data_IF_048997324518
#
_entry.id   IF_048997324518
#
_cell.length_a   1.000
_cell.length_b   1.000
_cell.length_c   1.000
_cell.angle_alpha   90.00
_cell.angle_beta   90.00
_cell.angle_gamma   90.00
#
_symmetry.space_group_name_H-M   'P 1'
#
loop_
_entity.id
_entity.type
_entity.pdbx_description
1 polymer ?
#
# COMPACT_ATOMS: atom_id res chain seq x y z
N UNK A 1 19.22 13.88 47.69
CA UNK A 1 19.69 12.77 47.21
C UNK A 1 18.26 12.13 46.95
N UNK A 2 17.60 12.01 45.98
CA UNK A 2 16.38 11.70 45.82
C UNK A 2 15.73 11.31 44.03
N UNK A 3 16.65 10.95 43.52
CA UNK A 3 16.89 11.02 41.76
C UNK A 3 17.41 9.77 41.26
N UNK A 4 15.96 8.48 41.60
CA UNK A 4 16.45 7.37 41.19
C UNK A 4 15.31 6.64 40.66
N UNK A 5 14.43 6.21 39.37
CA UNK A 5 13.33 5.11 39.19
C UNK A 5 11.96 6.30 38.73
N UNK A 6 12.39 7.28 37.73
CA UNK A 6 11.17 7.64 36.81
C UNK A 6 11.90 6.16 35.74
N UNK A 7 11.36 4.94 35.42
CA UNK A 7 11.60 4.28 34.50
C UNK A 7 10.03 4.94 33.87
N UNK A 8 10.94 4.98 32.36
CA UNK A 8 10.29 5.48 31.06
C UNK A 8 9.34 4.59 31.13
N UNK A 9 8.14 5.42 31.32
CA UNK A 9 7.01 4.90 31.04
C UNK A 9 6.71 4.44 29.38
N UNK A 10 6.93 3.47 29.01
CA UNK A 10 7.16 3.54 27.54
C UNK A 10 5.18 4.23 26.60
N UNK A 11 5.53 5.05 25.96
CA UNK A 11 4.61 5.81 25.33
C UNK A 11 3.59 4.87 25.02
N UNK A 12 2.33 4.73 25.43
CA UNK A 12 1.48 4.23 24.75
C UNK A 12 1.30 4.16 23.42
N UNK A 13 1.94 5.23 22.35
CA UNK A 13 2.02 5.17 21.02
C UNK A 13 3.14 4.33 20.47
N UNK A 14 3.78 3.63 20.63
CA UNK A 14 4.85 2.77 20.74
C UNK A 14 4.02 1.33 20.83
N UNK A 15 2.74 0.56 21.27
CA UNK A 15 2.23 -0.39 21.63
C UNK A 15 1.41 -0.23 20.69
N UNK A 16 0.77 0.84 19.79
CA UNK A 16 -0.07 1.01 19.01
C UNK A 16 0.68 0.59 17.62
N UNK A 17 2.10 1.26 17.68
CA UNK A 17 3.13 0.97 16.26
C UNK A 17 3.43 -0.59 16.36
N UNK A 18 3.47 -1.00 17.16
CA UNK A 18 3.82 -2.51 17.49
C UNK A 18 2.75 -3.70 17.01
N UNK A 19 1.52 -2.95 17.32
CA UNK A 19 0.14 -3.98 16.93
C UNK A 19 -0.02 -3.15 15.32
N UNK A 20 0.44 -2.25 15.24
CA UNK A 20 -0.05 -2.34 13.61
C UNK A 20 0.95 -3.04 12.82
N UNK A 21 2.46 -2.99 13.11
CA UNK A 21 3.56 -4.06 12.74
C UNK A 21 2.82 -5.47 12.29
N UNK A 22 2.64 -5.93 13.51
CA UNK A 22 1.80 -7.12 13.44
C UNK A 22 0.75 -7.49 12.80
N UNK A 23 -0.28 -6.53 12.73
CA UNK A 23 -1.75 -6.21 11.62
C UNK A 23 -0.89 -6.63 10.23
N UNK A 24 -0.05 -5.75 9.71
CA UNK A 24 0.42 -5.83 8.61
C UNK A 24 1.22 -7.01 8.37
N UNK A 25 2.60 -7.35 9.52
CA UNK A 25 2.85 -8.58 8.95
C UNK A 25 2.03 -9.41 8.83
N UNK A 26 1.09 -9.89 9.31
CA UNK A 26 0.01 -11.24 9.08
C UNK A 26 -0.80 -11.13 8.23
N UNK A 27 -1.57 -9.77 8.36
CA UNK A 27 -3.08 -9.20 6.92
C UNK A 27 -2.09 -9.37 5.47
N UNK A 28 -1.24 -8.80 5.29
CA UNK A 28 -0.81 -8.45 4.05
C UNK A 28 0.52 -9.82 3.64
N UNK A 29 1.00 -9.75 4.72
CA UNK A 29 2.45 -11.18 5.02
C UNK A 29 1.26 -12.36 4.65
N UNK A 30 0.87 -13.14 5.40
CA UNK A 30 0.51 -14.24 5.48
C UNK A 30 -0.95 -14.19 4.44
N UNK A 31 -2.16 -13.55 4.29
CA UNK A 31 -3.19 -13.59 3.79
C UNK A 31 -2.62 -13.08 1.68
N UNK A 32 -1.94 -12.55 1.65
CA UNK A 32 -1.19 -11.70 0.36
C UNK A 32 -0.20 -12.25 -0.37
N UNK A 33 0.98 -12.06 0.45
CA UNK A 33 2.72 -12.37 -0.08
C UNK A 33 2.34 -13.94 -0.56
N UNK A 34 2.29 -15.16 -0.01
CA UNK A 34 2.19 -16.34 -0.31
C UNK A 34 1.26 -17.20 -1.53
N UNK A 35 0.64 -16.02 -2.26
CA UNK A 35 -0.83 -16.12 -3.41
C UNK A 35 -0.17 -17.20 -4.16
N UNK A 36 0.84 -16.83 -4.85
CA UNK A 36 1.43 -17.75 -5.79
C UNK A 36 2.00 -19.12 -5.71
N UNK A 37 2.01 -19.54 -4.37
CA UNK A 37 2.22 -20.94 -3.95
C UNK A 37 0.81 -21.74 -4.45
N UNK A 38 -0.66 -21.35 -4.24
CA UNK A 38 -1.36 -21.31 -4.28
C UNK A 38 -2.15 -21.62 -5.64
N UNK A 39 -1.67 -20.91 -6.63
CA UNK A 39 -2.15 -20.63 -8.10
C UNK A 39 -2.29 -22.09 -8.17
N UNK A 40 -1.37 -22.84 -8.52
CA UNK A 40 -1.21 -24.27 -9.35
C UNK A 40 -1.55 -25.24 -8.60
N UNK A 41 -1.27 -25.02 -7.24
CA UNK A 41 -2.13 -26.50 -6.40
C UNK A 41 -3.62 -26.19 -6.37
N UNK A 42 -4.18 -25.35 -6.50
CA UNK A 42 -6.03 -25.03 -6.31
C UNK A 42 -6.54 -25.26 -7.64
N UNK A 43 -5.62 -24.71 -8.57
CA UNK A 43 -6.12 -25.02 -10.05
C UNK A 43 -6.41 -26.13 -10.38
N UNK A 44 -5.66 -26.84 -10.12
CA UNK A 44 -5.53 -28.25 -10.48
C UNK A 44 -6.33 -29.06 -9.29
N UNK A 45 -6.30 -29.14 -8.64
CA UNK A 45 -7.15 -29.66 -7.52
C UNK A 45 -8.42 -29.25 -7.48
N UNK A 46 -9.36 -28.23 -8.20
CA UNK A 46 -10.45 -27.61 -8.05
C UNK A 46 -11.01 -27.75 -9.96
N UNK A 47 -9.67 -28.55 -10.92
CA UNK A 47 -10.24 -28.49 -12.05
C UNK A 47 -10.23 -27.40 -12.99
N UNK A 48 -9.73 -25.92 -12.60
CA UNK A 48 -9.85 -24.88 -13.32
C UNK A 48 -9.05 -24.31 -13.70
N UNK A 49 -8.71 -23.63 -14.90
CA UNK A 49 -7.92 -22.78 -15.50
C UNK A 49 -7.34 -21.63 -13.79
N UNK A 50 -6.36 -21.52 -14.51
CA UNK A 50 -5.22 -20.50 -13.81
C UNK A 50 -5.89 -19.31 -14.10
N UNK A 51 -6.78 -19.18 -15.17
CA UNK A 51 -7.09 -17.26 -15.75
C UNK A 51 -8.58 -17.15 -14.71
N UNK A 52 -8.92 -17.80 -14.65
CA UNK A 52 -10.40 -18.44 -13.32
C UNK A 52 -9.74 -18.22 -11.83
N UNK A 53 -8.69 -18.90 -11.61
CA UNK A 53 -7.96 -18.67 -9.83
C UNK A 53 -7.74 -17.18 -10.05
N UNK A 54 -7.47 -16.67 -11.14
CA UNK A 54 -6.46 -14.98 -11.10
C UNK A 54 -7.69 -14.07 -11.17
N UNK A 55 -9.29 -14.51 -11.28
CA UNK A 55 -9.99 -13.65 -11.36
C UNK A 55 -10.45 -13.27 -9.96
N UNK A 56 -10.28 -14.03 -9.24
CA UNK A 56 -10.41 -13.78 -7.60
C UNK A 56 -9.81 -12.33 -7.17
N UNK A 57 -8.33 -11.85 -7.98
CA UNK A 57 -7.89 -10.70 -7.58
C UNK A 57 -8.76 -9.84 -7.62
N UNK A 58 -9.94 -9.81 -9.01
CA UNK A 58 -10.18 -8.47 -9.44
C UNK A 58 -11.82 -7.92 -8.71
N UNK A 59 -12.23 -9.26 -8.11
CA UNK A 59 -12.97 -9.28 -7.04
C UNK A 59 -12.59 -8.59 -5.51
N UNK A 60 -11.40 -8.79 -5.15
CA UNK A 60 -10.55 -8.32 -4.25
C UNK A 60 -10.18 -6.89 -4.51
N UNK A 61 -9.53 -6.66 -5.35
CA UNK A 61 -9.64 -4.94 -5.53
C UNK A 61 -11.15 -4.36 -6.07
N UNK A 62 -11.89 -4.86 -6.20
CA UNK A 62 -13.64 -4.34 -6.52
C UNK A 62 -14.14 -3.88 -5.12
N UNK A 63 -13.73 -5.05 -4.66
CA UNK A 63 -14.75 -4.88 -3.02
C UNK A 63 -13.67 -3.60 -2.51
N UNK A 64 -12.37 -3.62 -1.92
CA UNK A 64 -11.77 -3.09 -1.90
C UNK A 64 -11.61 -1.63 -1.98
N UNK A 65 -11.61 -0.97 -3.44
CA UNK A 65 -12.10 0.03 -3.93
C UNK A 65 -13.53 0.41 -3.32
N UNK A 66 -14.59 -0.04 -3.83
CA UNK A 66 -15.77 0.40 -3.38
C UNK A 66 -15.95 0.57 -1.68
N UNK A 67 -15.28 -0.59 -0.87
CA UNK A 67 -15.11 0.12 0.91
C UNK A 67 -14.09 1.51 1.03
N UNK A 68 -13.07 1.86 -0.01
CA UNK A 68 -12.16 2.70 0.52
C UNK A 68 -13.28 4.36 -0.27
N UNK A 69 -13.41 3.86 -0.65
CA UNK A 69 -14.59 5.45 -0.92
C UNK A 69 -15.81 5.75 0.07
N UNK A 70 -16.02 4.58 1.01
CA UNK A 70 -16.94 4.89 1.85
C UNK A 70 -15.97 5.28 3.28
N UNK A 71 -14.48 4.92 3.09
CA UNK A 71 -13.71 4.85 4.62
C UNK A 71 -13.79 5.55 5.55
N UNK A 72 -13.76 6.66 5.13
CA UNK A 72 -13.77 8.11 6.02
C UNK A 72 -14.90 7.99 6.86
N UNK A 73 -16.10 7.50 5.80
CA UNK A 73 -17.85 7.91 6.50
C UNK A 73 -17.66 6.93 7.64
N UNK A 74 -17.06 5.47 7.49
CA UNK A 74 -16.92 4.10 7.81
C UNK A 74 -16.18 4.64 9.56
N UNK A 75 -15.09 5.02 9.01
CA UNK A 75 -14.05 5.13 10.50
C UNK A 75 -14.95 6.58 11.19
N UNK A 76 -15.38 7.43 10.56
CA UNK A 76 -16.38 8.48 11.47
C UNK A 76 -17.43 8.00 12.25
N UNK A 77 -17.82 7.13 11.79
CA UNK A 77 -19.27 6.13 12.47
C UNK A 77 -18.85 5.24 13.47
N UNK A 78 -17.68 4.69 12.74
CA UNK A 78 -17.63 3.29 13.57
C UNK A 78 -16.29 3.31 14.72
N UNK A 79 -15.42 4.10 13.91
CA UNK A 79 -14.16 4.29 14.71
C UNK A 79 -13.23 2.95 14.17
N UNK A 80 -11.63 3.57 14.22
CA UNK A 80 -10.74 2.73 14.16
C UNK A 80 -10.49 1.21 14.18
N UNK A 81 -10.67 0.92 15.79
CA UNK A 81 -10.26 -0.05 16.60
C UNK A 81 -12.05 -0.96 15.75
N UNK A 82 -13.10 -0.66 16.02
CA UNK A 82 -13.97 -1.50 15.73
C UNK A 82 -13.86 -1.77 13.74
N UNK A 83 -13.58 -1.08 13.25
CA UNK A 83 -13.20 -1.66 11.48
C UNK A 83 -12.13 -2.48 11.67
N UNK A 84 -11.14 -2.34 11.89
CA UNK A 84 -9.94 -3.29 11.89
C UNK A 84 -10.42 -5.03 12.68
N UNK A 85 -11.37 -4.78 13.60
CA UNK A 85 -11.86 -6.28 14.11
C UNK A 85 -12.68 -6.61 13.31
N UNK A 86 -13.53 -5.75 12.31
CA UNK A 86 -14.17 -6.35 11.61
C UNK A 86 -13.42 -6.67 9.97
N UNK A 87 -12.87 -5.46 10.15
CA UNK A 87 -11.88 -6.31 8.93
C UNK A 87 -10.87 -7.67 9.24
N UNK A 88 -10.50 -7.82 10.56
CA UNK A 88 -10.14 -9.59 10.62
C UNK A 88 -11.06 -10.30 11.10
N UNK A 89 -12.54 -9.98 11.00
CA UNK A 89 -13.39 -11.18 10.74
C UNK A 89 -13.36 -11.30 9.51
N UNK A 90 -13.72 -10.51 8.64
CA UNK A 90 -13.71 -10.28 7.21
C UNK A 90 -12.28 -11.54 6.36
N UNK A 91 -11.57 -11.14 6.87
CA UNK A 91 -10.08 -11.81 6.52
C UNK A 91 -9.90 -13.28 6.95
N UNK A 92 -10.78 -13.65 8.47
CA UNK A 92 -10.67 -15.32 8.38
C UNK A 92 -12.14 -15.78 8.24
N UNK A 93 -12.65 -15.23 7.36
CA UNK A 93 -14.27 -15.81 6.89
C UNK A 93 -13.18 -16.28 5.38
N UNK A 94 -12.86 -15.23 4.95
CA UNK A 94 -11.99 -15.21 3.63
C UNK A 94 -11.21 -16.68 3.59
N UNK A 95 -10.30 -16.62 4.38
CA UNK A 95 -9.15 -17.96 4.88
C UNK A 95 -10.23 -19.04 5.28
N UNK A 96 -11.05 -19.10 5.36
CA UNK A 96 -12.19 -20.50 5.78
C UNK A 96 -12.59 -20.78 4.57
N UNK A 97 -13.01 -19.74 3.47
CA UNK A 97 -13.92 -19.64 2.81
C UNK A 97 -12.70 -20.45 1.14
N UNK A 98 -11.43 -19.93 1.35
CA UNK A 98 -10.59 -20.64 0.30
C UNK A 98 -10.23 -21.64 1.11
N UNK A 99 -10.24 -21.57 2.31
CA UNK A 99 -9.90 -23.73 2.44
C UNK A 99 -11.24 -24.67 2.53
N UNK A 100 -12.15 -24.17 2.58
CA UNK A 100 -13.72 -25.15 2.42
C UNK A 100 -14.03 -24.67 0.88
N UNK A 101 -12.96 -23.95 -0.21
CA UNK A 101 -13.51 -23.72 -1.64
C UNK A 101 -13.32 -25.39 -2.38
N UNK A 102 -15.17 -25.59 -2.91
CA UNK A 102 -15.04 -26.89 -4.08
C UNK A 102 -15.45 -26.16 -5.36
N UNK A 103 -16.13 -25.38 -5.26
CA UNK A 103 -16.52 -24.51 -6.59
C UNK A 103 -15.78 -22.82 -6.53
N UNK A 104 -15.26 -22.78 -7.74
CA UNK A 104 -15.00 -21.40 -8.32
C UNK A 104 -15.59 -20.09 -7.75
N UNK A 105 -17.23 -20.06 -7.60
CA UNK A 105 -17.53 -18.88 -6.89
C UNK A 105 -17.64 -18.52 -5.67
N UNK A 106 -16.82 -19.90 -4.67
CA UNK A 106 -16.37 -19.98 -3.18
C UNK A 106 -14.90 -18.95 -3.54
N UNK A 107 -13.93 -18.99 -4.07
CA UNK A 107 -13.13 -18.74 -4.65
C UNK A 107 -13.55 -17.12 -4.67
N UNK A 108 -14.08 -16.45 -5.81
CA UNK A 108 -14.34 -15.22 -5.47
C UNK A 108 -14.96 -14.50 -4.59
N UNK A 109 -16.13 -15.36 -3.34
CA UNK A 109 -16.62 -14.86 -2.24
C UNK A 109 -15.51 -14.46 -1.27
N UNK A 110 -14.39 -14.93 -1.37
CA UNK A 110 -13.38 -15.28 -0.67
C UNK A 110 -12.77 -14.07 -0.96
N UNK A 111 -12.58 -14.04 -2.31
CA UNK A 111 -11.78 -12.63 -2.72
C UNK A 111 -12.56 -11.76 -2.63
N UNK A 112 -13.83 -11.64 -2.15
CA UNK A 112 -14.90 -10.33 -2.26
C UNK A 112 -14.28 -10.02 -0.48
N UNK A 113 -14.11 -11.08 0.65
CA UNK A 113 -13.94 -10.61 1.69
C UNK A 113 -12.27 -10.47 2.30
N UNK A 114 -11.75 -10.93 1.74
CA UNK A 114 -10.42 -10.58 1.33
C UNK A 114 -9.64 -8.86 1.31
N UNK A 115 -10.57 -8.50 0.40
CA UNK A 115 -10.51 -6.76 -0.68
C UNK A 115 -11.43 -6.30 0.49
N UNK A 116 -12.74 -6.17 1.45
CA UNK A 116 -13.13 -5.79 2.37
C UNK A 116 -12.17 -5.40 3.98
N UNK A 117 -11.68 -7.07 4.23
CA UNK A 117 -10.60 -6.84 5.46
C UNK A 117 -9.63 -6.44 4.89
N UNK A 118 -9.08 -6.35 4.05
CA UNK A 118 -7.26 -5.24 3.27
C UNK A 118 -7.82 -3.81 3.48
N UNK A 119 -8.87 -3.33 3.43
CA UNK A 119 -9.47 -1.64 3.24
C UNK A 119 -9.30 -1.52 4.37
N UNK A 120 -9.69 -2.61 5.46
CA UNK A 120 -9.91 -2.18 7.37
C UNK A 120 -8.28 -2.65 8.11
N UNK A 121 -7.77 -3.57 7.31
CA UNK A 121 -6.84 -3.96 8.03
C UNK A 121 -5.48 -3.41 7.36
N UNK A 122 -4.97 -2.92 6.08
CA UNK A 122 -4.42 -2.37 5.11
C UNK A 122 -3.48 -1.54 5.42
N UNK A 123 -3.03 -0.62 4.45
CA UNK A 123 -2.33 0.43 4.35
C UNK A 123 -3.00 1.56 4.41
N UNK A 124 -4.20 1.95 3.91
CA UNK A 124 -5.27 2.75 4.67
C UNK A 124 -5.55 2.87 6.26
N UNK A 125 -6.19 2.09 6.52
CA UNK A 125 -5.82 1.71 8.31
C UNK A 125 -4.60 2.19 9.08
N UNK A 126 -3.76 1.59 8.42
CA UNK A 126 -2.37 2.34 8.81
C UNK A 126 -1.69 3.46 8.54
N UNK A 127 -2.57 4.45 7.43
CA UNK A 127 -2.54 5.47 7.56
C UNK A 127 -2.74 6.56 8.51
N UNK A 128 -4.37 6.03 8.30
CA UNK A 128 -5.15 6.47 9.36
C UNK A 128 -4.74 6.36 11.10
N UNK A 129 -3.99 5.62 11.59
CA UNK A 129 -3.86 5.09 12.76
C UNK A 129 -2.67 5.68 13.32
N UNK A 130 -1.67 5.84 12.43
CA UNK A 130 -0.17 6.85 12.34
C UNK A 130 -0.19 8.32 11.75
N UNK A 131 -1.26 8.49 11.72
CA UNK A 131 -1.60 9.68 11.52
C UNK A 131 -2.06 10.28 12.88
N UNK A 132 -2.55 9.93 13.28
CA UNK A 132 -3.78 9.95 14.84
C UNK A 132 -2.56 10.16 16.06
N UNK A 133 -1.95 8.58 16.22
CA UNK A 133 -1.20 8.60 16.72
C UNK A 133 0.62 9.35 16.87
N UNK A 134 0.75 9.51 15.53
CA UNK A 134 2.01 9.44 15.32
C UNK A 134 2.41 11.17 14.53
N UNK A 135 2.45 12.21 15.48
CA UNK A 135 2.64 13.13 14.69
C UNK A 135 4.54 13.95 14.43
N UNK A 136 5.62 13.13 15.03
CA UNK A 136 6.84 13.22 14.81
C UNK A 136 7.25 12.15 13.75
N UNK A 137 8.52 12.19 13.13
CA UNK A 137 8.72 11.14 12.27
C UNK A 137 7.33 10.00 11.77
N UNK A 138 6.00 10.68 10.80
CA UNK A 138 5.69 9.74 10.87
C UNK A 138 5.92 8.71 9.58
N UNK A 139 6.28 9.38 8.52
CA UNK A 139 7.25 8.84 7.34
C UNK A 139 7.96 7.42 7.69
N UNK A 140 8.61 7.92 8.66
CA UNK A 140 9.93 6.45 9.13
C UNK A 140 8.77 5.76 10.04
N UNK A 141 8.00 5.75 11.00
CA UNK A 141 7.27 4.70 11.39
C UNK A 141 6.27 4.02 10.31
N UNK A 142 5.70 4.73 9.41
CA UNK A 142 4.48 4.53 8.18
C UNK A 142 5.76 3.31 7.46
N UNK A 143 6.33 3.24 7.22
CA UNK A 143 7.81 3.07 5.95
C UNK A 143 8.08 1.78 7.44
N UNK A 144 8.31 1.80 8.25
CA UNK A 144 8.72 0.60 9.58
C UNK A 144 7.73 -0.47 9.65
N UNK A 145 6.56 0.30 9.70
CA UNK A 145 5.30 -0.73 10.12
C UNK A 145 4.55 -1.27 8.47
N UNK A 146 4.72 -0.72 7.56
CA UNK A 146 4.69 -1.51 5.79
C UNK A 146 5.49 -2.54 5.54
N UNK A 147 6.80 -2.61 6.24
CA UNK A 147 7.99 -3.58 5.78
C UNK A 147 7.66 -4.81 6.72
N UNK A 148 6.98 -4.36 7.20
CA UNK A 148 6.04 -5.73 7.97
C UNK A 148 5.73 -6.84 7.16
N UNK A 149 5.18 -6.09 5.93
CA UNK A 149 4.72 -6.96 4.75
C UNK A 149 5.70 -7.96 4.57
N UNK A 150 7.20 -7.88 4.04
CA UNK A 150 8.26 -8.24 3.62
C UNK A 150 8.74 -9.17 4.91
N UNK A 151 8.58 -9.39 5.96
CA UNK A 151 9.00 -10.08 7.21
C UNK A 151 7.62 -10.54 7.31
N UNK A 152 6.54 -10.46 6.90
CA UNK A 152 5.76 -11.74 7.09
C UNK A 152 5.31 -12.40 6.26
N UNK A 153 6.00 -11.84 4.72
CA UNK A 153 5.24 -13.02 3.55
C UNK A 153 6.95 -13.71 4.08
N UNK A 154 7.82 -13.80 4.27
CA UNK A 154 8.98 -14.30 3.98
C UNK A 154 8.65 -15.22 5.22
N UNK A 155 8.32 -15.16 6.40
CA UNK A 155 8.18 -16.43 7.53
C UNK A 155 6.86 -17.39 6.91
N UNK A 156 5.81 -16.30 6.23
CA UNK A 156 4.35 -17.07 5.56
C UNK A 156 5.36 -18.32 4.19
N UNK A 157 5.70 -18.01 3.92
CA UNK A 157 5.99 -18.62 2.88
C UNK A 157 6.93 -19.85 3.28
N UNK A 158 8.09 -19.59 4.09
CA UNK A 158 8.64 -20.78 5.09
C UNK A 158 7.62 -21.42 5.61
N UNK A 159 6.90 -21.52 6.38
CA UNK A 159 5.90 -22.21 7.12
C UNK A 159 4.67 -22.49 5.97
N UNK A 160 4.63 -22.08 4.74
CA UNK A 160 3.12 -22.88 3.96
C UNK A 160 3.93 -23.50 2.81
N UNK A 161 4.90 -23.12 2.53
CA UNK A 161 5.77 -23.59 1.27
C UNK A 161 5.74 -25.46 1.64
N UNK A 162 6.23 -26.10 2.74
CA UNK A 162 6.23 -27.25 2.54
C UNK A 162 5.13 -27.80 3.08
N UNK A 163 3.89 -27.25 3.74
CA UNK A 163 2.81 -27.56 3.98
C UNK A 163 2.03 -28.06 2.16
N UNK A 164 2.06 -26.90 1.15
CA UNK A 164 1.47 -27.14 0.37
C UNK A 164 2.01 -27.91 -0.68
N UNK A 165 3.51 -28.58 -0.61
CA UNK A 165 4.64 -29.16 -1.41
C UNK A 165 4.24 -30.63 -1.12
N UNK A 166 3.76 -30.71 0.44
CA UNK A 166 3.65 -32.18 0.60
C UNK A 166 2.45 -32.90 0.02
N UNK A 167 1.70 -32.50 -1.09
CA UNK A 167 0.85 -32.66 -2.06
C UNK A 167 -1.13 -32.99 -1.15
N UNK A 168 -1.99 -33.46 -2.81
CA UNK A 168 -3.01 -33.61 -1.85
C UNK A 168 -4.12 -31.97 -1.76
N UNK A 169 -4.68 -32.32 -1.21
CA UNK A 169 -5.77 -31.24 -0.54
C UNK A 169 -5.14 -29.98 1.06
N UNK A 170 -3.37 -30.43 1.26
CA UNK A 170 -2.92 -29.81 2.07
C UNK A 170 -2.86 -28.40 2.23
N UNK A 171 -3.43 -27.28 0.69
CA UNK A 171 -3.29 -26.24 0.60
C UNK A 171 -4.38 -25.80 1.63
N UNK A 172 -5.17 -26.61 1.75
CA UNK A 172 -6.66 -26.21 2.72
C UNK A 172 -5.97 -25.73 4.19
N UNK A 173 -5.20 -26.91 4.78
CA UNK A 173 -4.63 -26.59 5.79
C UNK A 173 -3.75 -25.34 5.66
N UNK A 174 -2.74 -24.64 4.65
CA UNK A 174 -2.45 -23.65 4.54
C UNK A 174 -2.93 -22.31 4.69
N UNK A 175 -4.39 -22.53 4.47
CA UNK A 175 -5.36 -21.42 4.26
C UNK A 175 -5.85 -21.14 5.85
N UNK A 176 -6.06 -22.54 6.48
CA UNK A 176 -6.58 -22.57 7.82
C UNK A 176 -5.65 -22.05 8.70
N UNK A 177 -4.16 -22.13 8.60
CA UNK A 177 -3.09 -22.03 9.48
C UNK A 177 -3.04 -20.22 9.14
N UNK A 178 -3.19 -19.65 8.12
CA UNK A 178 -3.17 -18.41 7.66
C UNK A 178 -4.60 -17.52 8.97
N UNK A 179 -5.54 -18.30 8.55
CA UNK A 179 -6.56 -17.68 8.85
C UNK A 179 -6.50 -17.80 10.83
N UNK A 180 -5.60 -18.43 11.17
CA UNK A 180 -5.43 -18.45 12.80
C UNK A 180 -4.41 -17.84 12.82
N UNK A 181 -3.54 -17.26 12.35
CA UNK A 181 -2.64 -16.47 12.58
C UNK A 181 -3.64 -15.00 12.54
N UNK A 182 -4.31 -14.93 11.22
CA UNK A 182 -4.60 -13.63 11.42
C UNK A 182 -5.84 -13.05 12.73
N UNK A 183 -6.64 -14.18 13.43
CA UNK A 183 -7.17 -14.59 14.38
C UNK A 183 -6.59 -14.13 15.28
N UNK A 184 -5.42 -14.58 16.04
CA UNK A 184 -4.34 -14.23 16.83
C UNK A 184 -4.38 -13.01 16.95
N UNK A 185 -3.88 -12.36 15.84
CA UNK A 185 -3.51 -10.83 15.93
C UNK A 185 -4.86 -9.83 15.78
N UNK A 186 -5.58 -10.59 15.62
CA UNK A 186 -7.27 -9.74 15.75
C UNK A 186 -7.52 -10.37 17.37
N UNK A 187 -7.15 -10.91 18.21
CA UNK A 187 -7.05 -10.87 19.86
C UNK A 187 -6.10 -9.72 20.11
N UNK A 188 -4.89 -9.61 19.69
CA UNK A 188 -4.15 -8.72 20.04
C UNK A 188 -4.52 -7.26 19.95
N UNK A 189 -5.12 -6.78 18.84
CA UNK A 189 -5.80 -5.50 18.73
C UNK A 189 -6.92 -5.84 19.32
N UNK A 190 -7.84 -6.27 19.53
CA UNK A 190 -9.10 -6.47 20.95
C UNK A 190 -8.51 -5.57 22.03
N UNK A 191 -7.25 -6.45 22.46
CA UNK A 191 -6.60 -6.18 23.97
C UNK A 191 -5.92 -4.78 23.48
N UNK A 192 -5.10 -4.81 22.84
CA UNK A 192 -3.77 -3.45 23.18
C UNK A 192 -4.23 -2.56 22.16
N UNK A 193 -5.32 -2.52 21.18
CA UNK A 193 -5.49 -1.18 20.35
C UNK A 193 -6.89 -0.21 21.12
N UNK A 194 -6.42 0.88 20.34
CA UNK A 194 -7.34 2.05 21.25
C UNK A 194 -7.64 3.08 19.96
N UNK A 195 -8.94 3.74 20.24
CA UNK A 195 -9.20 4.62 19.15
C UNK A 195 -8.80 5.94 19.13
N UNK A 196 -8.03 6.19 19.61
CA UNK A 196 -7.04 7.81 19.98
C UNK A 196 -6.14 8.05 20.94
N UNK A 197 -5.18 8.84 21.08
CA UNK A 197 -4.77 9.47 22.54
C UNK A 197 -5.49 10.26 23.27
N UNK A 198 -5.63 10.43 24.43
CA UNK A 198 -6.57 10.85 25.50
C UNK A 198 -6.96 12.28 24.99
N UNK A 199 -5.37 12.75 24.65
CA UNK A 199 -5.51 14.76 24.54
C UNK A 199 -5.47 14.65 22.80
N UNK A 200 -6.19 13.66 21.96
CA UNK A 200 -6.51 13.87 20.64
C UNK A 200 -7.82 14.33 20.60
N UNK A 201 -7.65 16.39 20.65
CA UNK A 201 -8.21 17.19 20.48
C UNK A 201 -8.78 17.58 18.35
N UNK A 202 -9.63 17.24 17.98
CA UNK A 202 -9.98 17.25 16.60
C UNK A 202 -10.47 19.15 16.52
N UNK A 203 -10.28 19.78 17.05
CA UNK A 203 -10.35 21.20 16.83
C UNK A 203 -9.50 21.82 17.51
N UNK A 204 -8.58 21.84 17.96
CA UNK A 204 -7.71 22.55 18.87
C UNK A 204 -6.79 23.18 16.93
N UNK A 205 -6.38 23.96 16.25
CA UNK A 205 -5.64 24.67 15.26
C UNK A 205 -4.23 24.29 16.11
N UNK A 206 -3.21 23.13 15.59
CA UNK A 206 -2.56 23.16 15.98
C UNK A 206 -1.01 24.62 15.58
N UNK A 207 -1.26 25.21 16.30
CA UNK A 207 -0.59 26.58 15.96
C UNK A 207 0.81 25.92 17.21
N UNK A 208 1.81 25.32 16.70
CA UNK A 208 2.52 25.19 17.14
C UNK A 208 3.81 25.24 16.22
N UNK A 209 4.48 26.73 16.57
CA UNK A 209 5.68 27.00 16.07
C UNK A 209 6.66 26.47 15.96
N UNK A 210 6.80 24.80 16.02
CA UNK A 210 8.28 24.39 16.20
C UNK A 210 8.52 24.11 14.82
N UNK A 211 9.70 24.28 14.05
CA UNK A 211 10.33 24.44 12.69
C UNK A 211 10.65 23.30 12.39
N UNK A 212 9.93 22.11 12.40
CA UNK A 212 10.12 20.41 11.82
C UNK A 212 9.12 20.24 10.74
N UNK A 213 9.90 19.80 9.53
CA UNK A 213 9.90 19.80 8.02
C UNK A 213 8.45 18.22 8.88
N UNK A 214 7.87 18.27 9.37
CA UNK A 214 6.38 17.66 9.57
C UNK A 214 5.09 18.91 9.43
N UNK A 215 5.32 19.87 9.19
CA UNK A 215 3.97 20.47 9.75
C UNK A 215 2.95 20.07 9.30
N UNK A 216 1.96 19.78 10.05
CA UNK A 216 0.45 19.03 10.63
C UNK A 216 -0.43 20.85 10.48
N UNK A 217 -1.28 20.91 9.06
CA UNK A 217 -2.04 22.01 9.11
C UNK A 217 -3.26 21.50 9.34
N UNK A 218 -4.15 22.76 9.61
CA UNK A 218 -5.59 21.99 9.85
C UNK A 218 -6.43 21.35 8.72
N UNK A 219 -6.01 22.16 7.66
CA UNK A 219 -6.36 21.38 6.48
C UNK A 219 -7.73 22.39 5.77
N UNK A 220 -8.15 21.55 4.88
CA UNK A 220 -9.74 22.02 4.12
C UNK A 220 -10.54 21.56 4.42
N UNK A 221 -12.16 21.89 4.14
CA UNK A 221 -12.60 20.99 4.45
C UNK A 221 -13.33 20.21 2.86
N UNK A 222 -13.33 18.84 3.16
CA UNK A 222 -13.68 18.12 1.86
C UNK A 222 -14.97 18.80 0.63
N UNK A 223 -15.79 20.10 0.96
CA UNK A 223 -16.94 20.37 -0.13
C UNK A 223 -15.94 21.16 -0.64
N UNK A 224 -14.64 22.27 0.17
CA UNK A 224 -14.02 23.42 -0.65
C UNK A 224 -12.88 21.94 -1.39
N UNK A 225 -12.21 21.36 -1.25
CA UNK A 225 -11.05 20.73 -1.50
C UNK A 225 -11.51 19.91 -2.72
N UNK A 226 -13.11 19.67 -3.37
CA UNK A 226 -13.45 19.01 -4.44
C UNK A 226 -13.73 19.91 -5.43
N UNK A 227 -13.75 21.12 -4.97
CA UNK A 227 -13.98 22.83 -6.17
C UNK A 227 -12.31 22.95 -6.44
N UNK A 228 -11.16 22.30 -6.23
CA UNK A 228 -9.89 22.58 -6.38
C UNK A 228 -9.40 21.72 -7.84
N UNK A 229 -9.15 22.41 -8.46
CA UNK A 229 -8.79 21.60 -9.73
C UNK A 229 -7.30 20.71 -9.60
N UNK A 230 -6.62 21.19 -8.49
CA UNK A 230 -5.59 20.06 -8.12
C UNK A 230 -6.14 19.00 -7.57
N UNK A 231 -7.12 19.12 -6.73
CA UNK A 231 -7.48 17.42 -6.44
C UNK A 231 -7.73 16.63 -7.38
N UNK A 232 -8.30 16.47 -8.62
CA UNK A 232 -8.32 16.28 -9.52
C UNK A 232 -6.96 15.32 -10.41
N UNK A 233 -6.55 16.84 -10.88
CA UNK A 233 -4.93 16.60 -11.12
C UNK A 233 -4.35 15.09 -10.76
N UNK A 234 -4.31 15.53 -9.10
CA UNK A 234 -3.39 14.23 -7.91
C UNK A 234 -4.07 13.32 -8.08
N UNK A 235 -5.68 12.49 -8.19
CA UNK A 235 -6.53 11.81 -8.34
C UNK A 235 -5.96 10.77 -9.69
N UNK A 236 -5.85 11.91 -10.98
CA UNK A 236 -5.45 10.78 -12.24
C UNK A 236 -3.92 10.36 -11.95
N UNK A 237 -3.35 11.16 -11.37
CA UNK A 237 -1.58 10.72 -11.25
C UNK A 237 -1.45 9.40 -10.63
N UNK A 238 -2.45 9.42 -9.53
CA UNK A 238 -2.90 8.57 -7.96
C UNK A 238 -3.14 7.19 -8.99
N UNK A 239 -4.17 7.57 -9.62
CA UNK A 239 -4.72 6.43 -10.71
C UNK A 239 -3.59 5.83 -11.84
N UNK A 240 -3.11 7.28 -12.56
CA UNK A 240 -1.84 6.48 -13.40
C UNK A 240 -0.60 5.89 -12.75
N UNK A 241 -0.28 6.28 -11.22
CA UNK A 241 0.93 5.45 -10.30
C UNK A 241 0.13 4.20 -10.73
N UNK A 242 -0.73 4.20 -9.86
CA UNK A 242 -1.29 2.43 -9.66
C UNK A 242 -1.66 1.36 -10.91
N UNK A 243 -1.75 2.34 -12.45
CA UNK A 243 -2.05 1.67 -13.48
C UNK A 243 -0.32 1.10 -13.89
N UNK A 244 0.46 1.89 -13.73
CA UNK A 244 1.36 1.47 -14.31
C UNK A 244 2.49 0.80 -13.51
N UNK A 245 2.76 1.07 -12.00
CA UNK A 245 3.28 0.08 -10.99
C UNK A 245 2.96 -1.22 -11.13
N UNK A 246 1.79 -1.19 -10.99
CA UNK A 246 1.12 -2.71 -10.48
C UNK A 246 0.90 -3.41 -12.18
N UNK A 247 0.48 -2.68 -13.39
CA UNK A 247 0.61 -3.29 -14.72
C UNK A 247 2.03 -4.01 -15.15
N UNK A 248 3.07 -3.04 -14.46
CA UNK A 248 4.44 -3.38 -14.60
C UNK A 248 4.83 -4.78 -13.65
N UNK A 249 4.85 -4.32 -12.31
CA UNK A 249 4.85 -5.32 -11.98
C UNK A 249 4.49 -6.58 -12.25
N UNK A 250 3.21 -6.86 -12.90
CA UNK A 250 2.67 -8.17 -13.10
C UNK A 250 2.70 -8.42 -14.03
N UNK A 251 3.52 -8.03 -15.17
CA UNK A 251 4.71 -8.66 -16.27
C UNK A 251 5.53 -8.37 -16.64
N UNK A 252 6.16 -8.25 -15.51
CA UNK A 252 7.97 -7.83 -15.70
C UNK A 252 8.32 -9.37 -15.75
N UNK A 253 8.07 -10.20 -14.86
CA UNK A 253 8.51 -11.71 -15.41
C UNK A 253 8.29 -12.17 -16.79
N UNK A 254 7.65 -12.21 -16.82
CA UNK A 254 6.60 -12.78 -18.24
C UNK A 254 7.54 -11.86 -19.36
N UNK A 255 7.73 -10.80 -19.33
CA UNK A 255 8.58 -9.99 -20.57
C UNK A 255 10.42 -10.01 -20.06
N UNK A 256 10.85 -10.42 -18.87
CA UNK A 256 11.84 -11.08 -18.73
C UNK A 256 12.28 -12.28 -19.31
N UNK A 257 11.22 -13.08 -19.37
CA UNK A 257 11.43 -14.22 -19.79
C UNK A 257 11.13 -14.38 -21.70
N UNK A 258 10.32 -13.54 -22.19
CA UNK A 258 10.19 -13.38 -23.34
C UNK A 258 11.47 -12.51 -23.94
N UNK A 259 11.85 -12.04 -23.31
CA UNK A 259 13.56 -11.76 -23.97
C UNK A 259 14.49 -12.43 -23.47
N UNK A 260 14.26 -13.51 -23.20
CA UNK A 260 15.38 -15.06 -23.24
C UNK A 260 16.20 -14.89 -22.30
N UNK A 261 15.60 -14.26 -21.09
CA UNK A 261 16.51 -14.84 -19.62
C UNK A 261 16.34 -16.24 -19.67
N UNK A 262 17.42 -16.77 -18.93
CA UNK A 262 16.91 -17.69 -17.98
C UNK A 262 15.73 -17.72 -17.10
N UNK A 263 14.88 -18.40 -16.62
CA UNK A 263 13.83 -18.52 -15.65
C UNK A 263 14.58 -18.65 -14.25
N UNK A 264 15.85 -19.18 -13.59
CA UNK A 264 16.88 -19.38 -12.79
C UNK A 264 17.08 -17.89 -12.40
N UNK A 265 17.96 -17.14 -13.37
CA UNK A 265 18.14 -16.06 -13.41
C UNK A 265 16.84 -14.60 -13.01
N UNK A 266 15.44 -14.90 -13.67
CA UNK A 266 14.29 -13.91 -13.07
C UNK A 266 14.55 -14.63 -11.66
N UNK A 267 14.17 -15.47 -11.46
CA UNK A 267 13.82 -15.81 -9.62
C UNK A 267 14.98 -15.66 -8.71
N UNK A 268 15.94 -15.40 -9.27
CA UNK A 268 17.61 -14.70 -8.34
C UNK A 268 17.12 -13.04 -8.41
N UNK A 269 16.79 -12.49 -9.80
CA UNK A 269 17.36 -11.08 -9.62
C UNK A 269 15.19 -10.98 -8.78
N UNK A 270 14.28 -11.69 -8.84
CA UNK A 270 12.99 -11.12 -8.22
C UNK A 270 13.40 -11.06 -6.69
N UNK A 271 13.97 -12.25 -6.35
CA UNK A 271 14.54 -12.29 -4.83
C UNK A 271 15.18 -11.12 -4.30
N UNK A 272 16.01 -10.37 -4.90
CA UNK A 272 16.68 -8.73 -4.93
C UNK A 272 15.60 -7.94 -4.36
N UNK A 273 14.75 -7.90 -5.37
CA UNK A 273 13.27 -7.32 -5.27
C UNK A 273 12.73 -7.31 -3.97
N UNK A 274 12.39 -8.41 -3.85
CA UNK A 274 11.53 -8.94 -1.94
C UNK A 274 12.62 -8.23 -1.02
N UNK A 275 13.62 -8.31 -0.89
CA UNK A 275 14.61 -7.93 0.00
C UNK A 275 14.46 -5.83 -0.24
N UNK A 276 14.64 -5.43 -0.94
CA UNK A 276 14.98 -4.16 -1.34
C UNK A 276 13.78 -3.71 -1.19
N UNK A 277 12.72 -4.07 -1.35
CA UNK A 277 11.06 -3.75 -0.96
C UNK A 277 11.23 -3.32 0.31
N UNK A 278 11.35 -4.06 1.25
CA UNK A 278 11.41 -3.95 2.77
C UNK A 278 12.33 -3.11 2.92
N UNK A 279 13.49 -3.04 2.64
CA UNK A 279 14.64 -1.38 2.84
C UNK A 279 13.75 -0.29 2.36
N UNK A 280 13.20 -0.43 1.11
CA UNK A 280 13.47 0.73 0.69
C UNK A 280 11.86 1.58 1.12
N UNK A 281 11.33 0.66 1.58
CA UNK A 281 9.75 1.13 2.29
C UNK A 281 10.08 1.90 3.15
N UNK A 282 11.06 1.34 4.47
CA UNK A 282 11.36 1.76 5.54
C UNK A 282 12.36 3.19 5.04
N UNK A 283 13.52 3.09 4.12
CA UNK A 283 14.22 3.97 3.58
C UNK A 283 13.16 5.46 3.29
N UNK A 284 12.12 5.47 2.39
CA UNK A 284 11.54 6.52 1.87
C UNK A 284 10.88 6.74 3.02
N UNK A 285 10.35 6.31 4.01
CA UNK A 285 9.44 7.04 5.10
C UNK A 285 10.63 8.06 5.59
N UNK A 286 11.61 6.95 5.98
CA UNK A 286 13.06 8.04 6.39
C UNK A 286 13.72 9.50 6.00
N UNK A 287 13.56 9.19 4.36
CA UNK A 287 13.61 10.17 3.50
C UNK A 287 12.61 11.25 3.47
N UNK A 288 11.95 10.76 3.57
CA UNK A 288 10.16 11.71 3.66
C UNK A 288 10.59 13.04 4.97
N UNK A 289 10.57 12.12 6.51
CA UNK A 289 10.64 12.77 7.16
C UNK A 289 11.93 13.84 7.07
N UNK A 290 12.78 13.46 6.19
CA UNK A 290 14.44 14.33 6.57
C UNK A 290 14.51 15.80 5.18
N UNK A 291 13.96 14.92 4.38
CA UNK A 291 13.49 15.62 3.04
C UNK A 291 12.49 16.28 2.53
N UNK A 292 11.22 15.92 2.99
CA UNK A 292 10.34 16.07 3.04
C UNK A 292 9.27 15.52 1.75
N UNK A 293 8.08 15.77 1.19
CA UNK A 293 6.89 15.69 0.64
C UNK A 293 7.91 15.61 -0.95
N UNK A 294 8.41 16.47 -1.29
CA UNK A 294 8.59 17.27 -3.02
C UNK A 294 9.71 16.11 -3.56
N UNK A 295 10.80 15.96 -2.28
CA UNK A 295 11.94 15.49 -2.77
C UNK A 295 11.52 13.96 -2.88
N UNK A 296 11.06 13.18 -1.92
CA UNK A 296 10.60 12.32 -1.44
C UNK A 296 9.85 11.29 -3.16
N UNK A 297 8.63 12.28 -3.43
CA UNK A 297 7.57 11.83 -4.15
C UNK A 297 8.64 12.03 -6.07
N UNK A 298 9.05 12.87 -5.71
CA UNK A 298 10.15 12.87 -7.24
C UNK A 298 11.33 11.93 -7.23
N UNK A 299 11.98 11.74 -6.36
CA UNK A 299 12.68 10.47 -6.44
C UNK A 299 11.90 9.30 -6.54
N UNK A 300 10.63 8.90 -6.37
CA UNK A 300 10.44 7.53 -6.27
C UNK A 300 9.71 7.29 -7.54
N UNK A 301 9.09 8.59 -7.83
CA UNK A 301 8.54 8.95 -9.24
C UNK A 301 9.02 8.57 -10.49
N UNK A 302 10.42 9.23 -10.66
CA UNK A 302 11.67 9.23 -11.25
C UNK A 302 11.97 8.08 -11.13
N UNK A 303 12.24 7.51 -10.49
CA UNK A 303 13.02 5.70 -10.44
C UNK A 303 12.08 5.21 -10.84
N UNK A 304 10.74 5.48 -10.79
CA UNK A 304 9.62 4.23 -11.43
C UNK A 304 9.61 4.49 -12.96
N UNK A 305 9.88 5.96 -13.25
CA UNK A 305 9.97 6.20 -15.02
C UNK A 305 11.28 5.67 -15.67
N UNK A 306 12.62 5.74 -14.71
CA UNK A 306 13.95 5.14 -14.95
C UNK A 306 14.00 3.57 -15.27
N UNK A 307 13.24 3.38 -14.24
CA UNK A 307 13.72 1.53 -14.34
C UNK A 307 12.67 1.04 -15.18
N UNK A 308 11.34 1.59 -15.59
CA UNK A 308 10.49 1.03 -16.58
C UNK A 308 10.88 1.09 -17.67
N UNK A 309 11.91 2.03 -17.88
CA UNK A 309 12.55 2.39 -19.56
C UNK A 309 13.68 1.35 -19.58
N UNK A 310 14.06 0.73 -18.65
CA UNK A 310 15.30 0.07 -18.20
C UNK A 310 14.93 -1.07 -18.78
N UNK A 311 13.53 -1.66 -17.96
CA UNK A 311 12.76 -2.79 -18.51
C UNK A 311 12.35 -3.38 -20.04
N UNK A 312 12.03 -2.09 -20.53
CA UNK A 312 11.53 -2.04 -22.00
C UNK A 312 12.86 -2.57 -22.83
N UNK A 313 14.19 -1.97 -22.51
CA UNK A 313 15.47 -2.31 -22.93
C UNK A 313 16.03 -4.32 -22.73
N UNK A 314 15.48 -4.64 -21.97
CA UNK A 314 15.81 -5.54 -21.15
C UNK A 314 16.21 -6.97 -22.73
N UNK A 315 17.38 -7.46 -22.36
CA UNK A 315 17.78 -8.09 -23.26
C UNK A 315 18.77 -9.78 -22.99
N UNK A 316 18.78 -11.00 -23.61
CA UNK A 316 19.65 -12.24 -22.86
C UNK A 316 21.26 -11.80 -23.47
N UNK A 317 21.71 -10.55 -23.46
CA UNK A 317 23.43 -10.11 -23.20
C UNK A 317 23.42 -10.06 -21.77
N UNK A 318 24.87 -10.39 -21.57
CA UNK A 318 25.35 -9.54 -19.65
C UNK A 318 24.71 -8.35 -19.70
N UNK A 319 24.82 -7.19 -20.74
CA UNK A 319 24.46 -5.84 -19.98
C UNK A 319 22.50 -5.82 -20.24
N UNK A 320 21.91 -7.07 -20.58
CA UNK A 320 20.56 -7.31 -20.13
C UNK A 320 20.25 -7.49 -19.18
N UNK A 321 21.18 -8.43 -18.61
CA UNK A 321 21.40 -9.35 -17.29
C UNK A 321 21.09 -8.45 -16.58
N UNK A 322 22.14 -7.56 -16.55
CA UNK A 322 22.44 -6.32 -15.37
C UNK A 322 21.46 -5.28 -15.31
N UNK A 323 20.86 -5.14 -16.44
CA UNK A 323 19.58 -4.39 -16.39
C UNK A 323 18.45 -4.61 -15.83
N UNK A 324 18.27 -5.87 -15.68
CA UNK A 324 17.12 -6.90 -14.96
C UNK A 324 17.36 -6.80 -13.74
N UNK A 325 18.30 -6.76 -13.25
CA UNK A 325 18.67 -6.92 -11.96
C UNK A 325 18.77 -5.48 -11.15
N UNK A 326 19.30 -4.64 -11.98
CA UNK A 326 18.95 -2.93 -11.68
C UNK A 326 17.40 -3.03 -11.49
N UNK A 327 16.55 -2.82 -12.44
CA UNK A 327 15.12 -3.10 -12.65
C UNK A 327 14.55 -3.72 -11.33
N UNK A 328 15.17 -5.38 -11.00
CA UNK A 328 14.53 -5.92 -9.77
C UNK A 328 14.63 -5.27 -8.66
N UNK A 329 15.66 -4.35 -8.43
CA UNK A 329 16.40 -3.44 -7.14
C UNK A 329 15.45 -2.19 -6.96
N UNK A 330 15.46 -1.35 -7.84
CA UNK A 330 15.43 -0.09 -7.79
C UNK A 330 13.70 0.13 -8.12
N UNK A 331 13.14 -0.89 -8.47
CA UNK A 331 11.89 -0.93 -8.90
C UNK A 331 10.86 -0.97 -7.80
N UNK A 332 11.64 -1.57 -6.78
CA UNK A 332 10.76 -1.52 -5.06
C UNK A 332 10.92 -0.12 -4.50
N UNK A 333 11.85 1.09 -4.65
CA UNK A 333 11.84 2.30 -4.60
C UNK A 333 10.55 2.90 -4.80
N UNK A 334 9.92 2.41 -5.82
CA UNK A 334 8.83 3.23 -6.67
C UNK A 334 7.21 2.58 -5.95
N UNK A 335 7.56 1.58 -5.77
CA UNK A 335 6.25 0.57 -4.99
C UNK A 335 5.94 1.90 -3.31
N UNK A 336 6.47 2.44 -2.51
CA UNK A 336 6.12 3.37 -1.17
C UNK A 336 5.18 4.12 -2.30
N UNK A 337 5.14 4.97 -3.65
CA UNK A 337 4.46 5.54 -4.05
C UNK A 337 2.83 4.94 -3.68
N UNK A 338 2.40 4.18 -3.83
CA UNK A 338 1.09 3.54 -3.71
C UNK A 338 1.09 3.13 -1.91
N UNK A 339 1.63 2.86 -1.13
CA UNK A 339 1.83 2.46 0.12
C UNK A 339 1.63 3.71 1.22
N UNK A 340 3.12 4.14 0.93
CA UNK A 340 2.95 5.57 2.14
C UNK A 340 3.04 6.63 1.68
N UNK A 341 2.95 6.70 0.38
CA UNK A 341 3.01 8.48 -0.29
C UNK A 341 1.05 8.97 0.16
N UNK A 342 0.70 7.63 -0.06
CA UNK A 342 -0.90 8.19 -0.61
C UNK A 342 -1.29 8.49 0.66
N UNK A 343 -1.68 8.09 1.81
CA UNK A 343 -1.46 8.71 3.42
C UNK A 343 -0.99 9.92 3.15
N UNK A 344 0.46 10.27 3.33
CA UNK A 344 1.29 11.41 3.11
C UNK A 344 0.73 12.44 2.19
N UNK A 345 0.17 11.80 1.30
CA UNK A 345 -0.26 12.75 -0.04
C UNK A 345 -1.64 13.52 0.41
N UNK A 346 -2.73 12.94 1.34
CA UNK A 346 -3.77 13.16 1.42
C UNK A 346 -3.75 14.34 3.13
N UNK A 347 -2.68 14.20 4.01
CA UNK A 347 -2.12 14.79 5.30
C UNK A 347 -2.03 15.80 4.21
N UNK A 348 -0.87 15.77 3.94
CA UNK A 348 0.17 17.33 3.07
C UNK A 348 -0.41 18.45 1.87
N UNK A 349 -1.70 17.61 1.10
CA UNK A 349 -1.84 18.54 0.08
C UNK A 349 -3.28 19.20 0.84
N UNK A 350 -3.98 18.06 1.59
CA UNK A 350 -5.20 18.43 2.19
C UNK A 350 -5.47 18.87 3.85
N UNK A 351 -4.61 18.40 4.41
CA UNK A 351 -4.25 18.44 5.58
C UNK A 351 -5.40 18.05 6.71
N UNK A 352 -6.12 17.72 7.72
CA UNK A 352 -6.24 16.92 8.60
C UNK A 352 -7.85 16.56 8.80
N UNK A 353 -8.15 17.86 8.37
CA UNK A 353 -10.13 17.84 8.62
C UNK A 353 -10.94 17.31 7.88
N UNK A 354 -10.52 16.64 6.73
CA UNK A 354 -11.34 15.55 5.95
C UNK A 354 -10.61 14.64 5.50
N UNK A 355 -9.47 14.51 6.20
CA UNK A 355 -8.04 13.06 5.52
C UNK A 355 -8.30 12.20 5.29
N UNK A 356 -9.17 11.26 6.44
CA UNK A 356 -9.96 9.77 5.97
C UNK A 356 -10.84 9.91 4.92
N UNK A 357 -11.42 11.04 4.72
CA UNK A 357 -12.58 10.79 3.63
C UNK A 357 -11.49 10.74 1.89
N UNK A 358 -10.71 12.38 1.84
CA UNK A 358 -9.48 11.76 0.79
C UNK A 358 -8.41 10.89 0.65
N UNK A 359 -8.28 10.30 1.86
CA UNK A 359 -7.02 9.51 1.33
C UNK A 359 -8.34 7.88 1.01
N UNK A 360 -9.23 7.80 1.63
CA UNK A 360 -10.13 6.52 0.84
C UNK A 360 -10.10 6.94 -0.13
N UNK A 361 -10.99 8.39 -1.01
CA UNK A 361 -10.80 8.83 -2.43
C UNK A 361 -9.50 8.18 -2.83
N UNK A 362 -8.65 8.71 -2.49
CA UNK A 362 -7.19 8.75 -3.38
C UNK A 362 -6.80 6.97 -2.94
N UNK A 363 -6.90 6.03 -2.42
CA UNK A 363 -6.67 4.73 -1.92
C UNK A 363 -7.45 3.68 -3.41
N UNK A 364 -9.29 3.95 -3.16
CA UNK A 364 -9.59 3.63 -4.42
C UNK A 364 -9.89 4.03 -6.08
N UNK A 365 -9.36 5.17 -6.12
CA UNK A 365 -8.81 5.65 -7.38
C UNK A 365 -7.38 4.66 -7.86
N UNK A 366 -6.32 4.66 -7.06
CA UNK A 366 -5.22 4.02 -7.19
C UNK A 366 -5.57 2.55 -7.39
N UNK A 367 -6.65 2.08 -6.09
CA UNK A 367 -6.80 0.82 -6.43
C UNK A 367 -7.44 0.13 -7.98
N UNK A 368 -8.24 0.91 -8.26
CA UNK A 368 -8.68 0.57 -9.46
C UNK A 368 -7.65 0.97 -10.83
N UNK A 369 -6.60 1.70 -10.59
CA UNK A 369 -5.51 1.98 -11.59
C UNK A 369 -4.87 0.18 -11.53
N UNK A 370 -4.41 -0.34 -10.33
CA UNK A 370 -4.02 -1.74 -10.26
C UNK A 370 -5.13 -2.70 -10.79
N UNK A 371 -6.41 -2.84 -10.46
CA UNK A 371 -7.48 -3.46 -11.49
C UNK A 371 -7.26 -3.74 -12.95
N UNK A 372 -6.89 -2.46 -13.44
CA UNK A 372 -6.83 -2.23 -14.97
C UNK A 372 -5.26 -2.54 -15.76
N UNK A 373 -4.43 -2.12 -14.84
CA UNK A 373 -2.92 -2.29 -15.40
C UNK A 373 -2.46 -3.33 -16.19
N UNK A 374 -2.60 -4.71 -15.08
CA UNK A 374 -2.28 -5.69 -15.94
C UNK A 374 -3.05 -6.38 -17.19
N UNK A 375 -4.67 -6.35 -16.95
CA UNK A 375 -5.01 -6.37 -17.92
C UNK A 375 -4.88 -5.58 -19.66
N UNK A 376 -4.80 -4.28 -19.09
CA UNK A 376 -4.28 -3.43 -20.28
C UNK A 376 -2.69 -4.12 -21.16
N UNK A 377 -1.95 -4.37 -20.22
CA UNK A 377 -0.89 -4.39 -20.02
C UNK A 377 -0.92 -6.24 -21.21
N UNK A 378 -1.81 -6.67 -20.58
CA UNK A 378 -2.00 -8.63 -21.52
C UNK A 378 -2.30 -8.56 -23.04
N UNK A 379 -3.36 -7.29 -22.79
CA UNK A 379 -3.93 -6.68 -24.26
C UNK A 379 -2.99 -6.09 -25.62
N UNK A 380 -2.05 -5.82 -24.98
CA UNK A 380 -1.11 -4.88 -25.61
C UNK A 380 0.22 -5.86 -26.16
N UNK A 381 -0.14 -6.93 -24.92
CA UNK A 381 1.05 -8.47 -25.98
C UNK A 381 0.39 -8.80 -27.03
N UNK A 382 -0.91 -9.05 -26.59
CA UNK A 382 -2.31 -9.81 -27.36
C UNK A 382 -2.22 -9.39 -28.54
N UNK A 383 -1.89 -7.71 -29.05
CA UNK A 383 -2.70 -7.09 -30.54
C UNK A 383 -0.65 -6.95 -30.78
N UNK A 384 0.28 -6.89 -30.19
CA UNK A 384 1.17 -6.39 -30.68
C UNK A 384 2.85 -7.55 -30.63
N UNK A 385 2.62 -8.83 -29.78
CA UNK A 385 3.11 -9.43 -29.49
C UNK A 385 4.27 -9.31 -28.41
N UNK A 386 4.51 -8.50 -28.07
CA UNK A 386 5.66 -7.98 -26.72
C UNK A 386 5.00 -6.99 -25.83
N UNK A 387 5.94 -7.00 -24.92
CA UNK A 387 4.92 -5.58 -24.10
C UNK A 387 6.03 -4.52 -23.99
N UNK A 388 7.26 -4.05 -24.73
CA UNK A 388 7.95 -3.15 -24.89
C UNK A 388 7.38 -1.98 -25.18
N UNK A 389 6.06 -1.81 -25.75
CA UNK A 389 5.22 -0.59 -26.29
C UNK A 389 4.57 -0.01 -25.08
N UNK A 390 4.05 -1.01 -24.20
CA UNK A 390 3.44 -0.80 -23.28
C UNK A 390 4.43 -0.08 -21.91
N UNK A 391 5.72 -1.31 -21.75
CA UNK A 391 6.53 -0.46 -21.16
C UNK A 391 6.94 0.73 -21.13
N UNK A 392 7.56 1.31 -22.69
CA UNK A 392 7.58 2.53 -22.57
C UNK A 392 6.86 3.72 -22.21
N UNK A 393 5.34 3.51 -23.15
CA UNK A 393 4.10 4.53 -22.82
C UNK A 393 4.19 4.26 -20.95
N UNK A 394 4.11 3.49 -20.20
CA UNK A 394 4.34 3.69 -18.71
C UNK A 394 5.07 4.38 -17.87
N UNK A 395 6.76 4.03 -18.51
CA UNK A 395 7.48 5.02 -18.16
C UNK A 395 7.99 6.67 -18.65
N UNK A 396 6.80 6.86 -20.17
CA UNK A 396 6.85 8.24 -19.67
C UNK A 396 5.23 8.96 -19.47
N UNK A 397 4.70 8.33 -19.27
CA UNK A 397 3.66 8.19 -17.91
C UNK A 397 4.11 8.79 -16.51
N UNK A 398 5.21 7.79 -16.07
CA UNK A 398 5.38 7.83 -14.79
C UNK A 398 6.15 9.43 -14.58
N UNK A 399 7.39 9.54 -15.32
CA UNK A 399 7.54 10.95 -16.09
C UNK A 399 6.53 12.37 -15.78
N UNK A 400 5.43 12.09 -16.55
CA UNK A 400 4.64 13.20 -16.48
C UNK A 400 3.75 13.42 -15.56
N UNK A 401 3.64 12.17 -14.48
CA UNK A 401 3.47 11.79 -13.15
C UNK A 401 4.27 13.03 -12.44
N UNK A 402 5.49 12.47 -12.79
CA UNK A 402 6.67 13.14 -12.22
C UNK A 402 6.30 14.61 -11.92
N UNK A 403 6.51 15.46 -13.29
CA UNK A 403 6.43 16.86 -13.62
C UNK A 403 4.80 17.42 -13.16
N UNK A 404 4.17 16.76 -13.23
CA UNK A 404 2.62 17.14 -13.05
C UNK A 404 2.32 17.17 -11.16
N UNK A 405 2.81 16.37 -10.58
CA UNK A 405 2.89 16.03 -9.41
C UNK A 405 3.74 17.74 -8.77
N UNK A 406 4.73 18.15 -9.42
CA UNK A 406 5.19 19.93 -8.64
C UNK A 406 4.17 20.42 -9.06
N UNK A 407 3.33 20.83 -9.67
CA UNK A 407 2.37 21.60 -10.55
C UNK A 407 1.68 21.37 -8.92
N UNK A 408 0.78 20.13 -8.68
CA UNK A 408 0.11 19.94 -7.30
C UNK A 408 0.52 20.17 -5.94
N UNK A 409 1.71 19.89 -5.92
CA UNK A 409 2.63 20.64 -4.54
C UNK A 409 3.01 22.44 -4.44
N UNK A 410 3.01 22.46 -5.46
CA UNK A 410 3.10 24.21 -6.02
C UNK A 410 2.10 24.79 -5.34
N UNK A 411 0.95 24.30 -5.68
CA UNK A 411 -0.87 24.35 -5.75
C UNK A 411 -1.16 24.52 -3.90
N UNK A 412 -0.93 23.35 -3.90
CA UNK A 412 -1.53 22.90 -2.49
C UNK A 412 -0.33 23.58 -1.49
N UNK A 413 0.85 24.29 -1.75
CA UNK A 413 1.64 25.25 -0.90
C UNK A 413 0.90 26.54 -0.49
N UNK A 414 0.88 26.72 -1.96
CA UNK A 414 -0.36 28.08 -1.94
C UNK A 414 -1.12 28.00 -0.90
N UNK A 415 -2.65 27.48 -1.34
CA UNK A 415 -3.10 27.30 -0.62
C UNK A 415 -3.34 27.54 0.57
N UNK A 416 -2.74 26.18 0.97
CA UNK A 416 -1.84 26.20 2.90
C UNK A 416 -1.58 27.83 3.16
N UNK A 417 -0.72 28.14 2.86
CA UNK A 417 -0.30 29.66 3.29
C UNK A 417 -1.39 30.47 3.36
N UNK A 418 -2.73 30.62 2.28
CA UNK A 418 -3.57 31.29 2.19
C UNK A 418 -4.58 31.30 3.97
N UNK A 419 -5.00 29.72 4.25
CA UNK A 419 -5.46 29.34 4.67
C UNK A 419 -4.61 29.49 6.22
N UNK A 420 -3.53 29.58 6.80
CA UNK A 420 -2.61 30.16 7.60
C UNK A 420 -2.91 31.66 7.82
N UNK A 421 -2.72 32.80 6.75
CA UNK A 421 -3.21 33.97 6.52
C UNK A 421 -4.64 34.53 7.22
N UNK A 422 -5.69 33.86 6.38
CA UNK A 422 -6.97 33.63 7.09
C UNK A 422 -6.76 33.40 8.53
N UNK A 423 -6.51 32.19 9.00
CA UNK A 423 -6.50 31.52 10.34
C UNK A 423 -6.12 32.59 11.39
N UNK A 424 -4.54 33.68 11.17
CA UNK A 424 -3.73 34.46 11.48
C UNK A 424 -5.00 36.00 11.96
N UNK A 425 -5.28 36.08 10.79
CA UNK A 425 -6.18 37.66 10.50
C UNK A 425 -7.29 37.29 11.98
N UNK A 426 -8.16 36.34 11.94
CA UNK A 426 -9.32 36.22 12.54
C UNK A 426 -9.08 35.68 13.94
N UNK A 427 -7.79 35.32 14.30
CA UNK A 427 -7.01 35.24 15.73
C UNK A 427 -6.79 36.82 16.10
N UNK A 428 -6.18 37.66 15.62
CA UNK A 428 -6.26 39.33 15.55
C UNK A 428 -7.15 39.81 15.59
N UNK A 429 -8.51 39.94 15.05
CA UNK A 429 -10.01 40.24 15.22
C UNK A 429 -10.75 39.83 16.31
N UNK A 430 -10.46 39.06 17.12
CA UNK A 430 -11.02 38.57 18.55
C UNK A 430 -10.07 39.30 19.64
#
# INVERSE_FOLDING_TARGET
MDNSNKAKKLDYKWIVVVVCFLMIMVTLGFCSSPKSLFLDVVSESLGIDRTAFSLNDTFRFISNAIVNLFFGALVHKFGTKKLMVAGIGCLVISMSLYAAATQLWMLYLAGTFLGIGFSWTGTTMIGCVINKWCRENRGTIMGAVLAANGVGGAIAIQILSPIIESGGENYRYAYLISGAAVLLVGVIILIFMREAPKNYDNTQPVTTKKKGRGNIWAGIEFSKAKTLPYFYISLVCVFLTGFCLQGISGIAKAHMKDMGLAVEYIAFAMSFHSISLACFKFLTGFIYDKMGLRFTSTMCSSTASVVTFLLAIVNDSPVGMVIALIYSVFSSLALPLETIMLPIYASSLFGEQSYEKILGIMVSVNVVGYATGIPCANLCFDFLGTYTPILIACALIMLMVTITMQFVFTKANAMRAEVEKQAENDSKTV
#
